data_IF_374872046070
#
_entry.id   IF_374872046070
#
_cell.length_a   1.000
_cell.length_b   1.000
_cell.length_c   1.000
_cell.angle_alpha   90.00
_cell.angle_beta   90.00
_cell.angle_gamma   90.00
#
_symmetry.space_group_name_H-M   'P 1'
#
loop_
_entity.id
_entity.type
_entity.pdbx_description
1 polymer ?
#
# COMPACT_ATOMS: atom_id res chain seq x y z
N UNK A 1 14.16 -14.53 -25.41
CA UNK A 1 15.07 -14.54 -26.40
C UNK A 1 15.87 -15.23 -27.43
N UNK A 2 15.17 -16.37 -27.98
CA UNK A 2 14.90 -17.41 -28.84
C UNK A 2 14.93 -16.44 -30.16
N UNK A 3 14.03 -15.34 -30.56
CA UNK A 3 13.21 -14.30 -31.36
C UNK A 3 14.61 -13.22 -31.65
N UNK A 4 14.98 -12.35 -31.09
CA UNK A 4 16.05 -11.76 -31.33
C UNK A 4 17.43 -12.50 -31.68
N UNK A 5 17.68 -13.74 -30.93
CA UNK A 5 18.99 -14.84 -31.56
C UNK A 5 18.35 -15.02 -32.95
N UNK A 6 17.47 -15.56 -33.45
CA UNK A 6 16.93 -16.13 -34.38
C UNK A 6 16.98 -15.16 -35.95
N UNK A 7 17.00 -13.85 -35.24
CA UNK A 7 16.87 -12.96 -36.62
C UNK A 7 17.86 -12.02 -36.21
N UNK A 8 19.21 -12.48 -35.68
CA UNK A 8 20.43 -12.45 -35.45
C UNK A 8 20.39 -10.69 -35.01
N UNK A 9 19.49 -10.06 -34.46
CA UNK A 9 19.25 -8.70 -34.12
C UNK A 9 20.64 -8.50 -32.92
N UNK A 10 21.46 -7.83 -33.38
CA UNK A 10 22.55 -7.56 -32.15
C UNK A 10 23.00 -6.06 -32.02
N UNK A 11 22.08 -4.92 -32.33
CA UNK A 11 22.19 -3.44 -32.61
C UNK A 11 21.55 -3.43 -31.26
N UNK A 12 22.42 -3.40 -29.98
CA UNK A 12 22.03 -3.01 -28.62
C UNK A 12 23.34 -3.19 -27.67
N UNK A 13 23.66 -2.57 -26.85
CA UNK A 13 24.93 -2.56 -25.83
C UNK A 13 24.64 -3.47 -24.84
N UNK A 14 23.71 -4.09 -24.36
CA UNK A 14 23.37 -4.70 -22.88
C UNK A 14 21.89 -5.01 -22.93
N UNK A 15 21.45 -6.09 -22.97
CA UNK A 15 20.13 -6.36 -22.53
C UNK A 15 20.15 -7.77 -20.72
N UNK A 16 19.71 -7.08 -20.02
CA UNK A 16 19.10 -7.72 -18.47
C UNK A 16 17.88 -8.33 -18.77
N UNK A 17 17.94 -9.39 -18.17
CA UNK A 17 16.37 -9.86 -18.22
C UNK A 17 16.28 -10.39 -16.10
N UNK A 18 15.28 -9.74 -15.66
CA UNK A 18 15.39 -9.95 -14.21
C UNK A 18 13.91 -10.89 -14.26
N UNK A 19 13.88 -11.75 -13.45
CA UNK A 19 12.46 -12.56 -12.52
C UNK A 19 12.59 -11.87 -11.00
N UNK A 20 11.88 -11.83 -10.53
CA UNK A 20 11.62 -10.93 -9.23
C UNK A 20 10.79 -11.61 -8.62
N UNK A 21 10.66 -12.52 -7.70
CA UNK A 21 9.46 -13.55 -6.93
C UNK A 21 8.79 -12.99 -6.50
N UNK A 22 8.83 -11.16 -5.81
CA UNK A 22 8.13 -10.73 -4.23
C UNK A 22 6.80 -9.93 -4.73
N UNK A 23 6.77 -9.58 -6.30
CA UNK A 23 5.88 -8.52 -6.89
C UNK A 23 4.26 -8.29 -6.09
N UNK A 24 3.89 -9.37 -6.07
CA UNK A 24 2.70 -9.79 -5.32
C UNK A 24 2.51 -9.26 -3.69
N UNK A 25 4.04 -9.01 -3.05
CA UNK A 25 3.82 -8.32 -1.53
C UNK A 25 4.41 -7.08 -1.98
N UNK A 26 4.86 -6.45 -3.01
CA UNK A 26 5.23 -5.24 -3.00
C UNK A 26 6.69 -5.09 -3.12
N UNK A 27 7.55 -5.95 -3.53
CA UNK A 27 8.72 -5.99 -4.16
C UNK A 27 10.07 -5.62 -2.49
N UNK A 28 9.63 -6.22 -1.64
CA UNK A 28 10.38 -5.98 -0.39
C UNK A 28 11.89 -6.07 -0.95
N UNK A 29 11.97 -7.39 -1.27
CA UNK A 29 13.37 -7.91 -1.50
C UNK A 29 14.16 -7.28 -3.14
N UNK A 30 12.94 -7.22 -3.90
CA UNK A 30 13.89 -7.12 -5.63
C UNK A 30 13.83 -5.69 -5.82
N UNK A 31 13.17 -5.33 -5.22
CA UNK A 31 12.80 -3.24 -5.45
C UNK A 31 13.81 -2.29 -5.75
N UNK A 32 15.03 -2.43 -4.93
CA UNK A 32 16.40 -1.89 -4.81
C UNK A 32 16.86 -2.65 -6.00
N UNK A 33 16.85 -3.57 -6.04
CA UNK A 33 17.31 -4.15 -7.13
C UNK A 33 17.03 -4.14 -8.75
N UNK A 34 15.74 -3.81 -8.64
CA UNK A 34 15.34 -3.29 -9.99
C UNK A 34 15.13 -2.23 -10.03
N UNK A 35 15.30 -1.30 -9.08
CA UNK A 35 15.77 0.43 -9.04
C UNK A 35 17.36 0.62 -9.76
N UNK A 36 18.26 -0.55 -9.18
CA UNK A 36 19.61 -0.24 -9.69
C UNK A 36 20.01 -0.65 -10.96
N UNK A 37 18.89 -1.59 -11.53
CA UNK A 37 19.25 -1.94 -12.90
C UNK A 37 18.73 -0.89 -13.84
N UNK A 38 17.83 -0.72 -13.29
CA UNK A 38 16.89 0.48 -13.97
C UNK A 38 17.70 1.71 -14.48
N UNK A 39 18.11 2.28 -12.93
CA UNK A 39 19.24 3.52 -13.26
C UNK A 39 20.39 3.26 -14.36
N UNK A 40 20.85 1.87 -14.53
CA UNK A 40 22.00 1.26 -15.44
C UNK A 40 21.91 1.18 -17.07
N UNK A 41 20.16 1.40 -17.44
CA UNK A 41 19.14 0.85 -18.84
C UNK A 41 18.44 2.62 -18.95
N UNK A 42 18.53 2.63 -20.53
CA UNK A 42 18.27 3.61 -21.40
C UNK A 42 16.53 3.16 -21.24
N UNK A 43 16.32 2.14 -20.74
CA UNK A 43 14.70 1.51 -21.21
C UNK A 43 14.53 -0.01 -20.15
N UNK A 44 13.51 0.39 -19.78
CA UNK A 44 12.74 -0.93 -19.14
C UNK A 44 11.34 -1.31 -19.26
N UNK A 45 11.54 -2.53 -19.95
CA UNK A 45 10.31 -3.43 -20.55
C UNK A 45 9.75 -3.98 -19.27
N UNK A 46 8.21 -3.68 -18.39
CA UNK A 46 7.65 -4.87 -17.68
C UNK A 46 6.66 -5.65 -19.00
N UNK A 47 6.65 -6.87 -18.28
CA UNK A 47 5.66 -7.86 -19.21
C UNK A 47 4.41 -8.07 -17.87
N UNK A 48 3.84 -7.62 -17.67
CA UNK A 48 3.04 -7.74 -16.69
C UNK A 48 1.53 -8.40 -18.02
N UNK A 49 0.44 -9.01 -17.82
CA UNK A 49 -0.14 -9.23 -18.56
C UNK A 49 -1.49 -8.44 -18.24
N UNK A 50 -1.56 -8.02 -19.54
CA UNK A 50 -3.22 -7.04 -19.60
C UNK A 50 -4.36 -8.03 -19.27
N UNK A 51 -5.07 -7.27 -18.73
CA UNK A 51 -6.92 -7.87 -18.44
C UNK A 51 -7.19 -8.57 -19.74
N UNK A 52 -7.72 -9.54 -19.69
CA UNK A 52 -8.24 -10.57 -20.93
C UNK A 52 -8.94 -10.18 -21.84
N UNK A 53 -8.89 -10.29 -22.82
CA UNK A 53 -9.62 -9.93 -24.29
C UNK A 53 -11.08 -10.09 -23.97
N UNK A 54 -11.70 -11.09 -23.08
CA UNK A 54 -12.91 -11.16 -22.49
C UNK A 54 -13.89 -9.93 -21.79
N UNK A 55 -12.95 -9.53 -21.52
CA UNK A 55 -13.53 -8.33 -20.45
C UNK A 55 -12.75 -6.74 -21.55
N UNK A 56 -12.10 -6.31 -22.00
CA UNK A 56 -11.09 -5.13 -22.58
C UNK A 56 -11.53 -6.03 -24.22
N UNK A 57 -12.33 -4.97 -24.83
CA UNK A 57 -11.96 -4.92 -26.11
C UNK A 57 -10.85 -4.57 -27.37
N UNK A 58 -10.08 -3.66 -26.54
CA UNK A 58 -9.43 -2.81 -27.20
C UNK A 58 -7.79 -2.75 -26.07
N UNK A 59 -6.76 -3.78 -26.69
CA UNK A 59 -5.58 -4.08 -25.91
C UNK A 59 -5.10 -2.45 -25.46
N UNK A 60 -4.91 -2.11 -24.10
CA UNK A 60 -4.31 -0.63 -23.55
C UNK A 60 -2.89 -0.54 -23.19
N UNK A 61 -2.27 0.40 -23.14
CA UNK A 61 -1.08 0.53 -22.78
C UNK A 61 -1.85 1.42 -21.35
N UNK A 62 -1.47 1.20 -19.92
CA UNK A 62 -1.31 1.92 -18.86
C UNK A 62 0.20 3.08 -18.89
N UNK A 63 -0.47 4.05 -18.97
CA UNK A 63 0.22 5.56 -18.90
C UNK A 63 0.55 5.79 -17.32
N UNK A 64 0.04 5.13 -16.64
CA UNK A 64 0.54 5.58 -15.41
C UNK A 64 -0.31 4.68 -14.54
N UNK A 65 0.30 3.91 -13.39
CA UNK A 65 -0.39 3.06 -12.41
C UNK A 65 -0.71 3.67 -10.89
N UNK A 66 -1.31 3.86 -9.69
CA UNK A 66 -1.37 4.37 -8.98
C UNK A 66 -0.75 3.84 -7.67
N UNK A 67 0.51 4.64 -6.90
CA UNK A 67 0.82 4.02 -6.23
C UNK A 67 0.09 3.74 -4.79
N UNK A 68 0.20 2.72 -3.85
CA UNK A 68 -0.21 2.29 -2.70
C UNK A 68 0.57 2.35 -1.17
N UNK A 69 -0.22 2.18 -0.53
CA UNK A 69 0.55 2.37 0.96
C UNK A 69 -0.53 2.02 1.75
N UNK A 70 0.06 1.70 3.26
CA UNK A 70 -0.89 1.32 4.38
C UNK A 70 -0.61 2.05 5.12
N UNK A 71 -1.61 3.00 5.80
CA UNK A 71 -1.69 3.76 6.82
C UNK A 71 -1.48 3.05 8.09
N UNK A 72 -1.02 3.69 9.52
CA UNK A 72 -1.64 2.73 10.56
C UNK A 72 -1.71 3.73 11.47
N UNK A 73 -2.42 3.47 12.76
CA UNK A 73 -2.69 4.42 13.43
C UNK A 73 -3.04 3.81 14.85
N UNK A 74 -2.28 4.29 15.63
CA UNK A 74 -2.12 3.76 17.29
C UNK A 74 -2.13 4.73 17.92
N UNK A 75 -3.84 4.49 18.59
CA UNK A 75 -4.00 4.94 19.64
C UNK A 75 -3.58 4.23 21.28
N UNK A 76 -2.68 5.07 22.34
CA UNK A 76 -2.15 4.61 23.72
C UNK A 76 -2.81 5.16 24.72
N UNK A 77 -3.82 4.94 25.35
CA UNK A 77 -4.59 5.12 26.54
C UNK A 77 -4.00 4.66 28.01
N UNK A 78 -5.05 4.32 28.95
CA UNK A 78 -4.45 3.74 30.27
C UNK A 78 -6.18 2.91 30.37
N UNK A 79 -5.57 1.79 31.18
CA UNK A 79 -6.44 0.91 31.46
C UNK A 79 -7.06 1.18 32.42
N UNK A 80 -8.32 0.92 32.87
CA UNK A 80 -9.41 1.46 34.41
C UNK A 80 -10.14 0.60 33.67
N UNK A 81 -10.35 -0.40 35.58
CA UNK A 81 -12.22 -0.86 35.67
C UNK A 81 -13.26 0.12 34.97
N UNK A 82 -13.88 -0.21 34.31
CA UNK A 82 -15.07 0.69 33.63
C UNK A 82 -16.16 1.02 34.89
N UNK A 83 -16.63 0.12 35.90
CA UNK A 83 -17.27 0.59 37.40
C UNK A 83 -16.87 0.99 38.02
N UNK A 84 -15.33 0.75 38.47
CA UNK A 84 -14.89 1.41 40.04
C UNK A 84 -14.30 2.48 39.72
N UNK A 85 -12.98 2.85 38.71
CA UNK A 85 -13.11 3.99 38.53
C UNK A 85 -12.55 4.77 36.98
N UNK A 86 -13.46 4.34 36.19
CA UNK A 86 -13.49 4.85 34.41
C UNK A 86 -12.72 6.15 34.21
N UNK A 87 -12.93 7.84 35.30
CA UNK A 87 -11.79 8.47 35.47
C UNK A 87 -10.93 8.34 35.49
N UNK A 88 -10.17 6.97 36.06
CA UNK A 88 -8.92 6.89 36.13
C UNK A 88 -8.10 6.09 35.02
N UNK A 89 -9.28 5.61 33.82
CA UNK A 89 -8.38 5.64 32.45
C UNK A 89 -8.46 6.61 31.55
N UNK A 90 -7.73 6.21 30.62
CA UNK A 90 -7.59 7.41 29.24
C UNK A 90 -8.54 6.39 28.25
N UNK A 91 -9.20 6.77 27.69
CA UNK A 91 -10.13 5.55 26.79
C UNK A 91 -9.91 5.56 25.58
N UNK A 92 -9.21 4.73 24.86
CA UNK A 92 -8.29 4.56 23.82
C UNK A 92 -9.19 4.04 22.35
N UNK A 93 -10.62 3.44 22.68
CA UNK A 93 -11.37 3.40 21.71
C UNK A 93 -12.04 4.58 21.56
N UNK A 94 -12.72 5.39 22.70
CA UNK A 94 -13.09 6.91 22.29
C UNK A 94 -12.23 8.07 21.53
N UNK A 95 -10.79 7.70 22.15
CA UNK A 95 -9.59 8.47 21.02
C UNK A 95 -9.70 8.10 19.65
N UNK A 96 -9.29 6.97 19.53
CA UNK A 96 -9.40 6.16 17.54
C UNK A 96 -10.65 7.04 17.44
N UNK A 97 -11.54 6.60 17.50
CA UNK A 97 -12.87 7.10 17.17
C UNK A 97 -12.87 8.61 16.87
N UNK A 98 -12.80 9.35 17.46
CA UNK A 98 -12.22 11.10 17.05
C UNK A 98 -10.79 10.91 16.09
N UNK A 99 -10.38 10.26 16.40
CA UNK A 99 -9.27 10.43 15.21
C UNK A 99 -9.67 10.24 14.07
N UNK A 100 -10.00 8.95 14.04
CA UNK A 100 -11.03 8.54 12.65
C UNK A 100 -11.54 9.57 11.72
N UNK A 101 -12.89 10.20 12.42
CA UNK A 101 -13.55 11.37 11.89
C UNK A 101 -12.82 12.59 11.69
N UNK A 102 -11.70 13.38 12.47
CA UNK A 102 -11.18 13.74 12.44
C UNK A 102 -9.93 13.62 11.04
N UNK A 103 -9.84 12.69 10.91
CA UNK A 103 -8.89 12.34 9.24
C UNK A 103 -9.12 11.50 8.09
N UNK A 104 -10.61 11.26 8.54
CA UNK A 104 -11.52 10.97 7.42
C UNK A 104 -11.04 11.45 5.90
N UNK A 105 -11.28 12.90 5.85
CA UNK A 105 -11.23 14.11 5.01
C UNK A 105 -9.42 14.23 4.58
N UNK A 106 -8.69 13.99 5.34
CA UNK A 106 -7.13 14.31 5.05
C UNK A 106 -6.69 14.49 3.91
N UNK A 107 -7.27 13.36 3.41
CA UNK A 107 -6.46 13.16 1.62
C UNK A 107 -7.08 14.08 0.32
N UNK A 108 -8.68 14.76 1.00
CA UNK A 108 -9.06 15.64 -0.12
C UNK A 108 -7.80 17.11 -0.45
N UNK A 109 -7.17 17.06 0.61
CA UNK A 109 -6.16 18.18 0.62
C UNK A 109 -4.99 17.82 -0.06
N UNK A 110 -4.59 16.59 -0.42
CA UNK A 110 -3.44 16.53 -1.52
C UNK A 110 -3.99 16.08 -2.72
N UNK A 111 -3.56 16.51 -3.57
CA UNK A 111 -4.71 16.34 -4.66
C UNK A 111 -3.88 14.57 -5.15
N UNK A 112 -4.59 14.19 -5.95
CA UNK A 112 -4.73 12.66 -6.78
C UNK A 112 -4.97 11.68 -6.05
N UNK A 113 -4.96 11.97 -4.12
CA UNK A 113 -4.48 11.15 -3.10
C UNK A 113 -5.78 10.33 -2.62
N UNK A 114 -5.82 8.68 -2.27
CA UNK A 114 -6.82 8.71 -1.26
C UNK A 114 -5.91 7.83 0.19
N UNK A 115 -7.18 8.48 1.30
CA UNK A 115 -7.06 7.62 2.10
C UNK A 115 -8.69 6.84 2.40
N UNK A 116 -8.44 5.93 3.31
CA UNK A 116 -9.88 5.01 3.19
C UNK A 116 -9.10 4.01 4.34
N UNK A 117 -10.27 4.69 5.90
CA UNK A 117 -10.03 3.63 7.02
C UNK A 117 -10.63 2.32 6.88
N UNK A 118 -9.66 1.72 6.71
CA UNK A 118 -10.89 -0.14 6.36
C UNK A 118 -10.94 -0.73 7.56
N UNK A 119 -10.10 -0.87 8.81
CA UNK A 119 -10.25 -1.47 9.54
C UNK A 119 -9.57 -1.25 11.08
N UNK A 120 -10.34 -1.40 12.25
CA UNK A 120 -10.22 -0.65 13.65
C UNK A 120 -10.38 -2.14 14.75
N UNK A 121 -9.98 -1.72 15.79
CA UNK A 121 -9.76 -2.89 16.24
C UNK A 121 -9.30 -2.01 17.94
N UNK A 122 -10.11 -2.40 19.18
CA UNK A 122 -10.35 -1.69 20.69
C UNK A 122 -10.86 -2.39 21.44
N UNK A 123 -10.15 -2.49 22.26
CA UNK A 123 -10.36 -3.14 23.62
C UNK A 123 -10.23 -5.05 23.59
N UNK A 124 -10.11 -5.18 24.39
CA UNK A 124 -10.26 -6.81 24.10
C UNK A 124 -11.09 -7.51 25.61
N UNK A 125 -11.62 -6.49 26.59
CA UNK A 125 -12.38 -7.07 27.89
C UNK A 125 -13.50 -5.89 28.11
N UNK A 126 -14.38 -6.51 28.36
CA UNK A 126 -15.58 -5.62 28.50
C UNK A 126 -16.07 -4.89 29.47
N UNK A 127 -15.55 -5.21 30.73
CA UNK A 127 -15.80 -4.10 31.84
C UNK A 127 -14.38 -3.46 32.34
N UNK A 128 -13.27 -3.26 30.95
CA UNK A 128 -12.55 -2.48 31.14
C UNK A 128 -12.09 -1.08 29.99
N UNK A 129 -11.93 -0.26 30.71
CA UNK A 129 -11.30 0.89 29.89
C UNK A 129 -10.19 0.54 29.11
N UNK A 130 -10.59 0.87 27.28
CA UNK A 130 -9.76 -0.27 26.79
C UNK A 130 -8.29 1.19 26.76
N UNK A 131 -7.19 0.35 26.68
CA UNK A 131 -5.87 1.11 27.02
C UNK A 131 -4.90 1.02 25.59
N UNK A 132 -5.80 0.38 24.65
CA UNK A 132 -5.06 0.26 23.05
C UNK A 132 -6.29 0.30 21.84
N UNK A 133 -5.76 0.98 21.29
CA UNK A 133 -6.62 0.73 20.03
C UNK A 133 -6.08 1.51 18.82
N UNK A 134 -6.31 0.71 17.77
CA UNK A 134 -5.24 0.87 16.71
C UNK A 134 -6.33 0.75 15.18
N UNK A 135 -6.00 1.20 13.77
CA UNK A 135 -6.87 1.42 12.62
C UNK A 135 -5.91 0.81 11.68
N UNK A 136 -5.87 0.82 10.95
CA UNK A 136 -5.38 0.49 9.19
C UNK A 136 -6.30 1.22 7.97
N UNK A 137 -5.14 1.81 7.47
CA UNK A 137 -5.83 2.50 6.00
C UNK A 137 -5.25 2.43 4.73
N UNK A 138 -6.43 2.19 3.93
CA UNK A 138 -5.67 1.98 2.70
C UNK A 138 -4.93 3.58 1.69
N UNK A 139 -3.91 3.67 1.06
CA UNK A 139 -3.68 4.67 0.54
C UNK A 139 -3.52 4.44 -0.65
N UNK A 140 -4.12 5.83 -1.47
CA UNK A 140 -3.77 5.28 -2.80
C UNK A 140 -3.33 6.62 -3.12
N UNK A 141 -2.39 7.11 -4.34
CA UNK A 141 -2.25 8.19 -4.87
C UNK A 141 -1.32 8.12 -6.21
N UNK A 142 -2.42 8.31 -7.09
CA UNK A 142 -2.30 8.58 -8.43
C UNK A 142 -1.31 9.54 -8.19
N UNK A 143 -0.25 9.43 -9.00
CA UNK A 143 0.95 10.74 -10.06
C UNK A 143 -0.18 10.78 -11.33
#
# INVERSE_FOLDING_TARGET
MAILQAAGWKDYAELTVLFNPDEEVGSIGSGETIARLADQHDVVLSFEPTTAKAVVKTEALLLGASGTATAKMEVKGRASHARAAPELGRNALIELAYQLQQTRDVAKSVPGTQLNWTTAQAGEVRNQIPERATAIGDVRATV
#
